data_IF_357331747616
#
_entry.id   IF_357331747616
#
_cell.length_a   1.000
_cell.length_b   1.000
_cell.length_c   1.000
_cell.angle_alpha   90.00
_cell.angle_beta   90.00
_cell.angle_gamma   90.00
#
_symmetry.space_group_name_H-M   'P 1'
#
loop_
_entity.id
_entity.type
_entity.pdbx_description
1 polymer ?
#
# COMPACT_ATOMS: atom_id res chain seq x y z
N UNK A 1 -23.64 11.43 -3.06
CA UNK A 1 -22.55 11.03 -2.26
C UNK A 1 -22.40 10.17 -0.81
N UNK A 2 -21.65 9.67 -0.69
CA UNK A 2 -22.15 8.17 0.48
C UNK A 2 -21.23 8.84 1.53
N UNK A 3 -21.47 8.43 2.36
CA UNK A 3 -20.89 9.07 3.71
C UNK A 3 -20.64 7.96 4.38
N UNK A 4 -19.67 7.25 5.11
CA UNK A 4 -19.12 6.56 5.87
C UNK A 4 -18.28 6.72 7.34
N UNK A 5 -18.83 6.75 8.51
CA UNK A 5 -17.96 6.91 9.64
C UNK A 5 -16.68 6.10 9.09
N UNK A 6 -15.40 6.57 9.69
CA UNK A 6 -14.39 6.54 10.05
C UNK A 6 -14.16 6.10 11.43
N UNK A 7 -14.12 4.32 11.84
CA UNK A 7 -13.85 4.26 13.06
C UNK A 7 -12.63 3.26 13.63
N UNK A 8 -12.30 3.02 14.11
CA UNK A 8 -11.26 2.19 14.71
C UNK A 8 -10.96 1.20 14.09
N UNK A 9 -11.85 0.41 13.53
CA UNK A 9 -11.35 -1.05 12.96
C UNK A 9 -10.69 -0.79 11.63
N UNK A 10 -10.98 0.49 10.95
CA UNK A 10 -10.46 0.74 9.69
C UNK A 10 -8.46 0.47 9.79
N UNK A 11 -8.12 -0.18 9.43
CA UNK A 11 -6.95 -0.67 8.83
C UNK A 11 -6.14 0.20 7.75
N UNK A 12 -6.99 0.56 6.97
CA UNK A 12 -6.33 1.51 5.73
C UNK A 12 -7.21 1.86 4.97
N UNK A 13 -6.90 3.04 4.00
CA UNK A 13 -7.79 3.48 2.80
C UNK A 13 -7.30 3.62 1.99
N UNK A 14 -7.54 2.92 0.47
CA UNK A 14 -7.32 3.14 -0.79
C UNK A 14 -7.74 3.85 -1.38
N UNK A 15 -7.58 4.91 -2.11
CA UNK A 15 -7.87 6.46 -3.29
C UNK A 15 -7.27 5.93 -4.32
N UNK A 16 -8.39 5.90 -5.44
CA UNK A 16 -7.28 5.78 -6.76
C UNK A 16 -8.07 6.43 -7.85
N UNK A 17 -7.76 6.97 -9.00
CA UNK A 17 -7.89 7.10 -10.46
C UNK A 17 -8.95 5.87 -10.67
N UNK A 18 -9.98 6.36 -11.44
CA UNK A 18 -10.82 5.26 -12.66
C UNK A 18 -9.69 4.29 -13.06
N UNK A 19 -8.51 4.89 -13.53
CA UNK A 19 -7.91 3.97 -14.23
C UNK A 19 -6.96 2.82 -13.55
N UNK A 20 -7.19 3.10 -11.82
CA UNK A 20 -7.29 1.20 -11.03
C UNK A 20 -8.16 0.44 -11.16
N UNK A 21 -9.43 1.26 -11.04
CA UNK A 21 -10.89 0.45 -10.44
C UNK A 21 -11.41 0.19 -11.46
N UNK A 22 -10.81 0.47 -13.42
CA UNK A 22 -11.50 -0.24 -14.21
C UNK A 22 -10.90 -1.05 -14.46
N UNK A 23 -9.91 -1.58 -13.91
CA UNK A 23 -8.85 -2.85 -14.34
C UNK A 23 -8.61 -3.90 -12.81
N UNK A 24 -8.82 -3.11 -11.92
CA UNK A 24 -9.00 -3.99 -10.26
C UNK A 24 -10.13 -3.85 -9.74
N UNK A 25 -10.50 -4.42 -9.30
CA UNK A 25 -11.74 -4.56 -8.22
C UNK A 25 -11.79 -4.34 -6.63
N UNK A 26 -12.42 -4.06 -6.00
CA UNK A 26 -12.00 -3.32 -4.50
C UNK A 26 -11.47 -4.84 -3.61
N UNK A 27 -12.10 -5.41 -3.86
CA UNK A 27 -11.84 -6.65 -3.46
C UNK A 27 -10.33 -7.16 -3.27
N UNK A 28 -10.04 -7.36 -4.93
CA UNK A 28 -8.75 -7.66 -5.08
C UNK A 28 -7.73 -6.68 -4.59
N UNK A 29 -8.17 -5.18 -4.44
CA UNK A 29 -7.49 -4.04 -4.25
C UNK A 29 -7.16 -4.32 -2.80
N UNK A 30 -8.06 -4.55 -1.87
CA UNK A 30 -7.75 -4.83 -0.30
C UNK A 30 -6.66 -6.16 -0.01
N UNK A 31 -6.91 -7.11 -1.02
CA UNK A 31 -6.24 -8.39 -1.12
C UNK A 31 -4.65 -7.92 -1.26
N UNK A 32 -4.39 -7.16 -1.99
CA UNK A 32 -3.12 -6.81 -2.73
C UNK A 32 -2.24 -6.14 -1.79
N UNK A 33 -3.41 -5.03 -0.97
CA UNK A 33 -2.74 -3.87 0.25
C UNK A 33 -2.60 -4.79 1.24
N UNK A 34 -3.34 -5.35 2.27
CA UNK A 34 -3.38 -6.11 3.14
C UNK A 34 -1.70 -6.47 3.81
N UNK A 35 -1.49 -7.30 2.87
CA UNK A 35 -0.03 -7.97 3.36
C UNK A 35 1.35 -6.79 3.11
N UNK A 36 0.77 -5.65 3.17
CA UNK A 36 2.29 -4.79 2.87
C UNK A 36 1.82 -3.70 3.35
N UNK A 37 2.82 -3.76 4.52
CA UNK A 37 2.77 -2.62 5.58
C UNK A 37 3.38 -1.29 4.86
N UNK A 38 4.01 -1.15 4.46
CA UNK A 38 4.66 0.04 3.78
C UNK A 38 3.49 0.58 2.86
N UNK A 39 2.68 2.05 2.98
CA UNK A 39 1.58 2.11 2.26
C UNK A 39 2.16 2.56 1.10
N UNK A 40 3.71 3.00 0.76
CA UNK A 40 4.40 3.33 -0.95
C UNK A 40 4.42 2.50 -1.26
N UNK A 41 4.57 1.01 -1.09
CA UNK A 41 4.89 -0.75 -1.40
C UNK A 41 3.64 -0.85 -2.04
N UNK A 42 2.53 -0.91 -1.10
CA UNK A 42 1.38 -0.95 -1.18
C UNK A 42 0.14 -0.19 -2.52
N UNK A 43 0.86 1.29 -2.53
CA UNK A 43 0.40 1.99 -4.00
C UNK A 43 1.06 1.70 -5.06
N UNK A 44 2.76 0.93 -5.08
CA UNK A 44 2.88 0.46 -6.15
C UNK A 44 2.43 -0.60 -6.55
N UNK A 45 2.31 -1.46 -6.00
CA UNK A 45 1.88 -2.70 -5.88
C UNK A 45 0.45 -2.84 -7.07
N UNK A 46 -0.60 -1.92 -6.83
CA UNK A 46 -1.55 -1.41 -7.32
C UNK A 46 -1.49 -0.60 -8.58
N UNK A 47 -0.33 0.27 -8.72
CA UNK A 47 0.09 0.58 -10.18
C UNK A 47 0.77 0.12 -10.84
N UNK A 48 1.71 -0.95 -10.25
CA UNK A 48 1.94 -2.12 -11.59
C UNK A 48 1.14 -3.04 -11.53
N UNK A 49 0.07 -3.66 -11.34
CA UNK A 49 -1.07 -4.04 -11.46
C UNK A 49 -2.05 -3.92 -12.47
N UNK A 50 -2.39 -2.89 -12.22
CA UNK A 50 -3.07 -1.95 -12.90
C UNK A 50 -2.77 -1.66 -14.51
N UNK A 51 -1.31 -1.26 -14.68
CA UNK A 51 -0.88 -1.37 -15.76
C UNK A 51 -0.40 -2.83 -16.25
N UNK A 52 -0.06 -3.63 -15.39
CA UNK A 52 0.59 -4.86 -16.06
C UNK A 52 -1.55 -5.37 -16.82
N UNK A 53 -2.20 -5.31 -16.41
CA UNK A 53 -3.59 -5.20 -16.91
C UNK A 53 -3.60 -4.81 -18.19
N UNK A 54 -3.63 -3.79 -18.27
CA UNK A 54 -3.90 -3.10 -19.60
C UNK A 54 -4.19 -1.87 -19.30
N UNK A 55 -4.32 -1.05 -18.23
CA UNK A 55 -5.20 0.04 -18.05
C UNK A 55 -4.93 1.19 -19.38
N UNK A 56 -6.09 2.04 -19.48
CA UNK A 56 -6.05 2.96 -20.53
C UNK A 56 -6.34 4.33 -19.96
N UNK A 57 -6.04 4.21 -18.76
CA UNK A 57 -6.08 6.00 -18.10
C UNK A 57 -4.71 6.27 -17.38
N UNK A 58 -4.85 7.56 -17.11
CA UNK A 58 -3.66 7.71 -15.74
C UNK A 58 -4.03 6.86 -14.52
N UNK A 59 -2.76 5.89 -13.89
CA UNK A 59 -3.10 5.48 -12.83
C UNK A 59 -2.63 6.40 -11.39
N UNK A 60 -3.17 6.74 -10.85
CA UNK A 60 -3.07 7.57 -9.55
C UNK A 60 -3.46 6.73 -8.32
N UNK A 61 -3.04 6.17 -7.12
CA UNK A 61 -2.95 5.51 -6.00
C UNK A 61 -2.50 6.19 -4.67
N UNK A 62 -3.35 6.24 -3.77
CA UNK A 62 -3.17 6.88 -2.34
C UNK A 62 -3.52 6.23 -1.54
N UNK A 63 -1.87 5.66 -0.50
CA UNK A 63 -2.86 4.52 0.15
C UNK A 63 -2.27 5.08 1.92
N UNK A 64 -3.52 5.02 2.61
CA UNK A 64 -3.48 5.79 3.63
C UNK A 64 -3.46 4.57 4.92
N UNK A 65 -2.48 4.45 5.45
CA UNK A 65 -2.81 3.53 6.83
C UNK A 65 -3.12 3.84 8.38
N UNK A 66 -4.13 3.88 8.45
CA UNK A 66 -4.49 3.96 10.22
C UNK A 66 -4.12 3.45 10.97
N UNK A 67 -2.90 4.14 12.06
CA UNK A 67 -1.99 3.69 13.12
C UNK A 67 -3.44 3.72 14.54
N UNK A 68 -3.31 2.70 15.00
CA UNK A 68 -4.51 2.61 16.42
C UNK A 68 -3.58 3.42 16.93
N UNK A 69 -4.29 4.30 18.34
CA UNK A 69 -3.93 5.63 19.03
C UNK A 69 -2.63 5.06 20.24
N UNK A 70 -1.94 3.34 20.12
CA UNK A 70 -1.02 3.32 21.29
C UNK A 70 0.04 3.33 20.62
N UNK A 71 0.55 4.82 21.10
CA UNK A 71 2.02 5.47 20.93
C UNK A 71 2.71 4.73 22.29
N UNK A 72 2.93 3.48 22.12
CA UNK A 72 4.12 3.00 23.18
C UNK A 72 5.27 2.71 22.66
N UNK A 73 5.90 3.73 23.50
CA UNK A 73 7.59 3.72 22.61
C UNK A 73 8.61 2.71 22.63
N UNK A 74 9.21 2.70 21.64
CA UNK A 74 10.63 2.27 22.04
C UNK A 74 11.14 0.98 20.87
N UNK A 75 12.06 1.19 19.86
CA UNK A 75 13.10 0.36 19.42
C UNK A 75 13.46 -0.63 18.92
N UNK A 76 13.66 -0.66 17.93
CA UNK A 76 15.24 -0.86 17.13
C UNK A 76 14.44 -1.94 15.41
N UNK A 77 15.46 -1.56 14.85
CA UNK A 77 17.01 -1.35 14.27
C UNK A 77 17.38 -2.68 13.99
N UNK A 78 17.81 -2.22 12.09
CA UNK A 78 18.55 -2.98 11.52
C UNK A 78 19.24 -2.53 10.10
N UNK A 79 20.17 -1.46 9.66
CA UNK A 79 20.39 -1.12 8.77
C UNK A 79 21.40 -2.38 8.72
N UNK A 80 21.48 -3.17 7.56
CA UNK A 80 22.89 -4.54 7.23
C UNK A 80 23.04 -3.85 5.69
N UNK A 81 23.92 -2.79 6.48
CA UNK A 81 25.48 -2.77 5.69
C UNK A 81 26.67 -3.38 6.07
N UNK A 82 26.34 -4.63 5.05
CA UNK A 82 28.14 -5.99 5.96
C UNK A 82 28.99 -5.90 4.62
N UNK A 83 29.96 -5.34 4.64
CA UNK A 83 31.01 -4.97 3.17
C UNK A 83 31.58 -6.56 3.29
N UNK A 84 31.59 -7.06 2.12
CA UNK A 84 33.17 -7.67 1.94
C UNK A 84 33.39 -9.24 1.81
N UNK A 85 33.18 -10.00 0.74
CA UNK A 85 34.29 -10.96 0.46
C UNK A 85 35.15 -10.79 -0.46
N UNK A 86 36.08 -10.68 -0.79
CA UNK A 86 37.51 -10.80 -1.49
C UNK A 86 37.55 -12.46 -1.42
N UNK A 87 37.32 -12.98 -2.74
CA UNK A 87 37.91 -14.42 -2.90
C UNK A 87 37.96 -14.37 -4.73
N UNK A 88 39.44 -13.75 -4.62
CA UNK A 88 40.40 -14.63 -6.00
C UNK A 88 41.90 -13.66 -5.60
#
# INVERSE_FOLDING_TARGET
IKEEVVDSSLEFLILASDGLWDVVTNEEAVAMVKPIQDPQEAANKLLEEASRRGSSDNITVVIVRFQDGTTTGDKSGEDKETTNDQNS
#
